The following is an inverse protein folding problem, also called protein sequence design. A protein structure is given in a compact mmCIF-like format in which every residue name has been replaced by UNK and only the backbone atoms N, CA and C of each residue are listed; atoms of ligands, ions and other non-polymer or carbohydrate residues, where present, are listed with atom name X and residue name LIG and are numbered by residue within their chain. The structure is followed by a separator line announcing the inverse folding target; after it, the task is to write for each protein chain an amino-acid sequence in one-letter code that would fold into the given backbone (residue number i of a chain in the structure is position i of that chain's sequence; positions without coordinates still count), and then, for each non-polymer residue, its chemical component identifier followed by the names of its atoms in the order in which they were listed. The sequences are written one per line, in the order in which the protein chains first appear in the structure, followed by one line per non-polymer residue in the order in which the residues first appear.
data_IF_092187652367
#
_entry.id   IF_092187652367
#
_cell.length_a   1.000
_cell.length_b   1.000
_cell.length_c   1.000
_cell.angle_alpha   90.00
_cell.angle_beta   90.00
_cell.angle_gamma   90.00
#
_symmetry.space_group_name_H-M   'P 1'
#
loop_
_entity.id
_entity.type
_entity.pdbx_description
1 polymer ?
#
# COMPACT_ATOMS: atom_id res chain seq x y z
N UNK A 1 15.75 16.36 4.20
CA UNK A 1 15.74 17.43 5.38
C UNK A 1 14.16 18.08 5.62
N UNK A 2 13.26 18.33 4.69
CA UNK A 2 11.52 18.69 5.04
C UNK A 2 11.27 17.81 5.76
N UNK A 3 11.04 16.01 5.33
CA UNK A 3 10.21 14.83 5.70
C UNK A 3 10.86 14.60 7.54
N UNK A 4 12.11 14.95 7.58
CA UNK A 4 12.66 14.30 8.94
C UNK A 4 12.33 15.30 9.29
N UNK A 5 12.52 16.84 9.21
CA UNK A 5 12.04 17.86 10.60
C UNK A 5 10.35 17.80 10.33
N UNK A 6 9.54 17.35 10.00
CA UNK A 6 8.02 17.25 9.52
C UNK A 6 7.93 16.08 10.75
N UNK A 7 8.86 14.97 10.65
CA UNK A 7 8.72 13.58 11.43
C UNK A 7 9.07 14.32 13.32
N UNK A 8 10.40 14.02 13.60
CA UNK A 8 10.76 14.44 14.98
C UNK A 8 10.14 15.71 15.33
N UNK A 9 9.62 16.78 14.35
CA UNK A 9 8.71 17.52 15.28
C UNK A 9 7.30 17.25 16.17
N UNK A 10 6.64 15.81 14.89
CA UNK A 10 5.43 14.92 15.52
C UNK A 10 6.01 14.18 16.94
N UNK A 11 7.32 13.44 16.14
CA UNK A 11 7.64 12.59 17.45
C UNK A 11 7.95 13.41 18.87
N UNK A 12 8.59 14.23 18.94
CA UNK A 12 8.74 15.16 20.22
C UNK A 12 7.33 15.78 20.65
N UNK A 13 6.37 16.14 19.95
CA UNK A 13 5.03 16.62 20.41
C UNK A 13 4.46 15.27 21.10
N UNK A 14 4.37 13.99 21.00
CA UNK A 14 3.84 13.36 21.44
C UNK A 14 4.35 12.13 22.00
N UNK A 15 5.61 12.59 22.27
CA UNK A 15 6.99 11.98 23.66
C UNK A 15 6.02 13.20 24.66
N UNK A 16 6.00 13.72 24.67
CA UNK A 16 6.21 15.46 25.35
C UNK A 16 4.52 14.93 26.17
N UNK A 17 3.72 14.22 25.11
CA UNK A 17 2.11 14.49 25.89
C UNK A 17 2.43 13.02 26.56
N UNK A 18 3.70 11.98 26.52
CA UNK A 18 3.47 11.13 27.59
C UNK A 18 2.99 9.67 26.79
N UNK A 19 3.46 9.86 25.21
CA UNK A 19 3.75 8.39 24.36
C UNK A 19 5.13 7.59 24.28
N UNK A 20 4.50 6.51 24.22
CA UNK A 20 5.85 5.43 24.25
C UNK A 20 6.32 5.42 22.64
N UNK A 21 7.05 5.52 22.04
CA UNK A 21 7.42 5.29 20.47
C UNK A 21 7.67 3.57 20.35
N UNK A 22 7.16 2.82 19.44
CA UNK A 22 7.36 1.84 18.82
C UNK A 22 8.18 2.12 17.74
N UNK A 23 9.15 1.92 16.93
CA UNK A 23 9.45 1.81 15.65
C UNK A 23 9.38 0.41 15.39
N UNK A 24 8.25 -0.13 14.14
CA UNK A 24 7.63 -1.00 12.99
C UNK A 24 8.21 -0.77 11.59
N UNK A 25 9.63 -0.87 11.95
CA UNK A 25 10.43 -0.90 10.66
C UNK A 25 11.14 -1.96 10.43
N UNK A 26 11.46 -2.53 8.94
CA UNK A 26 12.72 -3.45 8.51
C UNK A 26 13.79 -3.34 7.37
N UNK A 27 14.77 -3.90 7.63
CA UNK A 27 15.40 -3.49 6.24
C UNK A 27 14.49 -3.79 5.16
N UNK A 28 15.29 -3.13 4.30
CA UNK A 28 14.07 -3.57 2.34
C UNK A 28 14.68 -4.48 2.03
N UNK A 29 15.55 -5.39 2.69
CA UNK A 29 15.67 -6.90 2.08
C UNK A 29 14.66 -7.82 2.63
N UNK A 30 14.25 -7.60 4.11
CA UNK A 30 13.43 -8.47 4.86
C UNK A 30 11.89 -7.72 3.79
N UNK A 31 11.71 -6.73 3.84
CA UNK A 31 10.04 -6.14 3.42
C UNK A 31 10.16 -6.90 1.94
N UNK A 32 11.19 -7.13 0.84
CA UNK A 32 10.81 -7.32 -0.14
C UNK A 32 10.66 -8.90 0.09
N UNK A 33 11.18 -9.38 1.04
CA UNK A 33 11.01 -11.27 0.82
C UNK A 33 9.68 -11.52 1.73
N UNK A 34 9.45 -10.67 2.29
CA UNK A 34 7.68 -10.43 2.89
C UNK A 34 6.63 -10.19 2.00
N UNK A 35 7.01 -9.34 0.51
CA UNK A 35 6.13 -8.94 -0.09
C UNK A 35 5.64 -10.32 -0.96
N UNK A 36 7.00 -11.12 -1.37
CA UNK A 36 7.23 -11.92 -2.23
C UNK A 36 5.91 -13.12 -1.33
N UNK A 37 6.57 -13.59 0.07
CA UNK A 37 5.47 -14.01 1.00
C UNK A 37 4.29 -14.10 1.16
N UNK A 38 3.83 -13.08 0.96
CA UNK A 38 2.10 -12.99 1.52
C UNK A 38 1.81 -12.53 0.16
N UNK A 39 2.23 -11.82 -0.62
CA UNK A 39 1.75 -12.19 -1.97
C UNK A 39 1.42 -12.65 -3.29
N UNK A 40 2.36 -13.70 -3.45
CA UNK A 40 2.78 -15.08 -4.46
C UNK A 40 1.67 -15.81 -4.11
N UNK A 41 1.71 -16.24 -2.57
CA UNK A 41 0.34 -17.74 -2.77
C UNK A 41 -1.14 -16.87 -2.77
N UNK A 42 -1.71 -15.31 -2.74
CA UNK A 42 -2.52 -14.70 -3.25
C UNK A 42 -2.63 -14.82 -4.20
N UNK A 43 -1.77 -14.56 -5.57
CA UNK A 43 -1.68 -14.17 -7.13
C UNK A 43 -1.88 -15.92 -7.67
N UNK A 44 -1.45 -16.45 -7.15
CA UNK A 44 -1.75 -18.11 -6.84
C UNK A 44 -2.80 -18.62 -7.13
N UNK A 45 -3.73 -18.47 -6.06
CA UNK A 45 -5.17 -18.74 -5.68
C UNK A 45 -5.84 -17.79 -6.77
N UNK A 46 -5.72 -16.44 -6.91
CA UNK A 46 -6.27 -15.24 -8.33
C UNK A 46 -6.39 -15.96 -9.28
N UNK A 47 -5.08 -16.35 -9.89
CA UNK A 47 -4.68 -17.03 -10.98
C UNK A 47 -5.68 -18.74 -11.42
N UNK A 48 -5.48 -19.45 -9.98
CA UNK A 48 -6.22 -20.96 -9.89
C UNK A 48 -7.95 -20.71 -10.17
N UNK A 49 -8.53 -19.35 -9.36
CA UNK A 49 -9.77 -19.35 -9.44
C UNK A 49 -10.36 -18.76 -10.80
N UNK A 50 -9.38 -18.02 -11.32
CA UNK A 50 -9.91 -17.38 -12.80
C UNK A 50 -10.27 -18.91 -13.72
N UNK A 51 -9.10 -19.74 -13.51
CA UNK A 51 -9.09 -20.91 -14.72
C UNK A 51 -9.89 -21.72 -14.03
N UNK A 52 -10.37 -22.37 -12.98
CA UNK A 52 -11.14 -23.03 -12.22
C UNK A 52 -12.87 -22.29 -12.66
N UNK A 53 -12.68 -20.93 -13.31
CA UNK A 53 -14.32 -20.38 -13.43
C UNK A 53 -14.01 -20.71 -14.64
N UNK A 54 -12.86 -20.28 -15.96
CA UNK A 54 -13.12 -20.07 -17.17
C UNK A 54 -12.37 -20.28 -18.11
N UNK A 55 -11.60 -21.34 -17.74
CA UNK A 55 -10.46 -22.01 -18.07
C UNK A 55 -10.90 -22.66 -19.35
N UNK A 56 -11.90 -22.97 -19.86
CA UNK A 56 -12.59 -23.69 -21.03
C UNK A 56 -12.73 -22.67 -22.08
N UNK A 57 -13.48 -21.75 -21.53
CA UNK A 57 -14.44 -20.86 -22.52
C UNK A 57 -13.78 -19.44 -22.41
N UNK A 58 -12.48 -18.77 -21.59
CA UNK A 58 -12.25 -17.29 -21.65
C UNK A 58 -11.34 -17.01 -22.85
N UNK A 59 -11.57 -15.53 -23.82
CA UNK A 59 -10.24 -14.98 -24.57
C UNK A 59 -8.50 -15.22 -23.82
N UNK A 60 -7.89 -15.48 -24.18
CA UNK A 60 -6.73 -15.19 -23.82
C UNK A 60 -6.14 -13.81 -24.46
N UNK A 61 -5.96 -13.11 -24.09
CA UNK A 61 -5.76 -11.47 -23.96
C UNK A 61 -4.11 -11.81 -23.95
N UNK A 62 -3.69 -11.48 -25.09
CA UNK A 62 -1.61 -11.34 -24.88
C UNK A 62 -1.77 -9.94 -23.88
N UNK A 63 -0.42 -10.14 -23.30
CA UNK A 63 -0.41 -8.62 -22.24
C UNK A 63 0.83 -8.46 -22.79
N UNK A 64 0.29 -7.43 -23.66
CA UNK A 64 1.46 -6.58 -24.83
C UNK A 64 1.43 -5.19 -24.39
N UNK A 65 2.23 -4.52 -25.09
CA UNK A 65 2.72 -2.74 -24.51
C UNK A 65 1.52 -2.36 -23.90
N UNK A 66 0.22 -2.42 -24.21
CA UNK A 66 -0.77 -2.02 -23.41
C UNK A 66 -1.34 -2.16 -22.48
N UNK A 67 -1.51 -3.69 -21.90
CA UNK A 67 -0.96 -4.36 -20.66
C UNK A 67 -0.28 -3.88 -19.36
N UNK A 68 1.11 -3.57 -19.94
CA UNK A 68 2.39 -2.96 -18.88
C UNK A 68 1.96 -1.61 -18.96
N UNK A 69 1.36 -0.76 -20.18
CA UNK A 69 1.49 0.80 -20.51
C UNK A 69 0.00 0.83 -19.01
N UNK A 70 -0.78 0.34 -18.99
CA UNK A 70 -1.87 0.41 -18.30
C UNK A 70 -1.85 -0.18 -16.42
N UNK A 71 -0.36 -1.03 -16.33
CA UNK A 71 0.32 -1.32 -14.80
C UNK A 71 0.65 -0.16 -14.71
N UNK A 72 1.36 0.50 -15.44
CA UNK A 72 2.53 1.79 -15.00
C UNK A 72 1.61 2.76 -14.30
N UNK A 73 0.50 3.16 -15.71
CA UNK A 73 -0.49 4.06 -15.13
C UNK A 73 -1.67 3.94 -13.30
N UNK A 74 -1.72 2.44 -13.52
CA UNK A 74 -2.27 1.67 -12.21
C UNK A 74 -1.16 2.28 -11.09
N UNK A 75 0.15 2.44 -10.94
CA UNK A 75 1.04 2.34 -10.07
C UNK A 75 0.98 3.86 -9.34
N UNK A 76 0.95 4.42 -10.57
CA UNK A 76 0.39 6.15 -10.10
C UNK A 76 -1.12 6.73 -9.78
N UNK A 77 -1.68 5.61 -10.06
CA UNK A 77 -3.36 5.29 -9.59
C UNK A 77 -3.16 5.24 -8.12
N UNK A 78 -2.56 3.82 -8.09
CA UNK A 78 -2.27 3.26 -6.50
C UNK A 78 -1.92 4.38 -5.46
N UNK A 79 -0.68 5.46 -5.82
CA UNK A 79 0.32 6.55 -4.78
C UNK A 79 -1.18 7.44 -4.42
N UNK A 80 -1.75 7.81 -5.69
CA UNK A 80 -3.20 8.93 -5.30
C UNK A 80 -3.97 8.71 -4.96
N UNK A 81 -4.43 6.85 -4.61
CA UNK A 81 -5.57 6.78 -3.89
C UNK A 81 -5.07 6.88 -2.02
N UNK A 82 -4.19 6.28 -1.99
CA UNK A 82 -2.90 6.57 -0.79
C UNK A 82 -3.31 8.18 0.08
N UNK A 83 -2.94 8.99 -1.13
CA UNK A 83 -3.26 10.04 -1.07
C UNK A 83 -4.12 10.64 -0.35
N UNK A 84 -5.26 10.42 -1.53
CA UNK A 84 -6.39 10.84 -1.25
C UNK A 84 -7.05 10.17 0.15
N UNK A 85 -6.99 9.20 0.40
CA UNK A 85 -7.59 8.53 1.77
C UNK A 85 -7.24 9.34 2.85
N UNK A 86 -6.09 9.42 2.76
CA UNK A 86 -5.06 9.55 4.33
C UNK A 86 -5.47 11.29 3.95
N UNK A 87 -5.22 11.88 3.12
CA UNK A 87 -5.82 13.35 3.21
C UNK A 87 -7.07 13.85 3.81
N UNK A 88 -8.25 12.86 3.59
CA UNK A 88 -9.83 13.48 4.54
C UNK A 88 -9.38 13.06 6.23
N UNK A 89 -8.01 12.15 6.24
CA UNK A 89 -8.16 12.89 7.54
C UNK A 89 -7.24 13.30 8.46
N UNK A 90 -6.27 13.90 7.21
CA UNK A 90 -5.43 15.24 7.91
C UNK A 90 -5.94 16.38 8.29
N UNK A 91 -5.49 17.13 9.27
CA UNK A 91 -5.77 18.64 9.83
C UNK A 91 -5.16 19.00 8.37
N UNK A 92 -4.11 19.32 7.68
CA UNK A 92 -3.94 20.21 6.78
C UNK A 92 -4.32 19.47 5.74
N UNK A 93 -5.02 18.41 4.77
CA UNK A 93 -6.06 18.04 3.95
C UNK A 93 -4.60 17.24 2.74
N UNK A 94 -4.70 17.65 1.72
CA UNK A 94 -3.80 17.29 0.79
C UNK A 94 -2.67 17.68 1.07
N UNK A 95 -1.90 19.33 1.79
CA UNK A 95 -0.94 19.48 2.01
C UNK A 95 -0.18 18.70 3.37
N UNK A 96 -0.65 17.68 3.54
CA UNK A 96 0.08 16.94 4.49
C UNK A 96 0.64 15.63 3.59
N UNK A 97 0.28 15.34 2.29
CA UNK A 97 0.66 14.29 1.75
C UNK A 97 1.96 14.58 0.79
N UNK A 98 2.80 14.12 0.86
CA UNK A 98 3.85 13.64 0.00
C UNK A 98 3.81 13.25 -0.94
N UNK A 99 4.29 12.98 -2.22
CA UNK A 99 4.74 11.71 -3.19
C UNK A 99 6.14 12.12 -3.27
N UNK A 100 6.86 10.95 -3.79
CA UNK A 100 7.96 10.74 -4.59
C UNK A 100 8.44 9.38 -4.99
N UNK A 101 9.48 9.16 -5.48
CA UNK A 101 10.43 7.68 -6.02
C UNK A 101 11.43 7.48 -5.56
N UNK A 102 11.29 6.60 -4.74
CA UNK A 102 12.68 6.04 -4.10
C UNK A 102 13.59 5.58 -5.33
N UNK A 103 14.55 5.98 -6.34
CA UNK A 103 15.20 5.87 -7.14
C UNK A 103 16.11 4.67 -6.81
N UNK A 104 16.56 4.48 -5.69
CA UNK A 104 17.85 2.90 -5.76
C UNK A 104 16.90 1.77 -5.67
N UNK A 105 15.35 1.80 -5.05
CA UNK A 105 14.71 0.70 -4.63
C UNK A 105 13.48 1.09 -6.13
N UNK A 106 13.70 1.85 -7.08
CA UNK A 106 12.39 2.13 -8.25
C UNK A 106 11.12 2.23 -7.52
N UNK A 107 10.86 2.29 -6.46
CA UNK A 107 9.24 2.60 -5.42
C UNK A 107 9.15 4.12 -5.51
N UNK A 108 7.58 4.05 -6.23
CA UNK A 108 6.89 5.17 -5.95
C UNK A 108 6.35 4.68 -4.55
N UNK A 109 6.07 5.97 -3.92
CA UNK A 109 5.69 6.20 -2.89
C UNK A 109 4.62 7.73 -2.11
N UNK A 110 3.72 7.79 -1.24
CA UNK A 110 2.73 8.69 -0.58
C UNK A 110 3.43 8.37 0.91
N UNK A 111 3.31 9.20 1.44
CA UNK A 111 4.04 9.94 2.75
C UNK A 111 2.94 11.07 3.01
N UNK A 112 2.61 10.81 4.74
CA UNK A 112 1.34 11.59 5.56
C UNK A 112 2.39 12.32 6.51
N UNK A 113 2.86 13.74 6.49
CA UNK A 113 3.23 14.60 7.35
C UNK A 113 1.86 14.63 8.60
N UNK A 114 1.31 14.06 9.01
CA UNK A 114 0.43 14.04 10.24
C UNK A 114 0.65 12.89 10.83
N UNK A 115 0.31 12.34 12.14
CA UNK A 115 0.16 11.36 12.90
C UNK A 115 -1.23 10.87 12.82
N UNK A 116 -1.82 8.99 12.40
CA UNK A 116 -2.99 9.60 12.08
C UNK A 116 -3.04 8.50 12.99
N UNK A 117 -4.37 7.67 13.68
CA UNK A 117 -5.11 6.95 14.08
C UNK A 117 -4.71 5.76 13.49
N UNK A 118 -4.42 4.32 14.14
CA UNK A 118 -4.57 3.32 13.15
C UNK A 118 -5.29 3.02 12.57
N UNK A 119 -6.86 2.40 13.17
CA UNK A 119 -7.94 2.63 11.47
C UNK A 119 -8.00 3.53 10.50
N UNK A 120 -7.28 4.48 10.80
CA UNK A 120 -6.98 6.02 9.68
C UNK A 120 -6.23 5.59 8.64
N UNK A 121 -4.88 5.15 9.47
CA UNK A 121 -3.82 5.16 8.61
C UNK A 121 -4.03 3.56 7.93
N UNK A 122 -4.40 2.35 8.72
CA UNK A 122 -5.13 0.65 8.20
C UNK A 122 -5.88 1.23 6.95
N UNK A 123 -6.92 2.05 6.62
CA UNK A 123 -7.40 2.34 5.69
C UNK A 123 -6.74 2.67 4.47
N UNK A 124 -6.03 3.61 4.76
CA UNK A 124 -5.12 4.47 3.65
C UNK A 124 -4.15 3.43 2.93
N UNK A 125 -3.36 2.38 3.94
CA UNK A 125 -2.51 1.38 3.47
C UNK A 125 -3.84 0.23 2.63
N UNK A 126 -4.87 0.36 2.89
CA UNK A 126 -5.56 -1.01 2.23
C UNK A 126 -6.11 -0.45 1.12
N UNK A 127 -7.06 0.87 0.99
CA UNK A 127 -7.71 1.47 0.09
C UNK A 127 -6.72 1.02 -1.38
N UNK A 128 -5.87 1.56 -1.76
CA UNK A 128 -5.57 1.22 -3.09
C UNK A 128 -4.90 -0.44 -4.08
N UNK A 129 -4.73 -0.64 -2.64
CA UNK A 129 -5.10 -2.71 -3.18
C UNK A 129 -6.56 -3.02 -3.41
N UNK A 130 -7.45 -2.53 -2.54
CA UNK A 130 -8.50 -2.57 -2.78
C UNK A 130 -8.90 -2.32 -4.01
N UNK A 131 -8.87 -0.84 -4.18
CA UNK A 131 -9.41 0.17 -5.48
C UNK A 131 -8.58 -0.59 -6.67
N UNK A 132 -7.45 -0.46 -6.87
CA UNK A 132 -6.76 -1.22 -8.28
C UNK A 132 -6.40 -2.19 -8.53
N UNK A 133 -6.59 -3.12 -7.44
CA UNK A 133 -6.48 -4.48 -7.92
C UNK A 133 -7.13 -5.50 -7.62
N UNK A 134 -8.21 -5.79 -5.93
CA UNK A 134 -9.01 -6.34 -5.89
C UNK A 134 -10.42 -6.26 -6.47
N UNK A 135 -10.74 -4.67 -6.76
CA UNK A 135 -12.48 -4.82 -7.38
C UNK A 135 -11.80 -4.85 -8.81
N UNK A 136 -10.74 -4.43 -9.69
CA UNK A 136 -10.57 -4.98 -11.03
C UNK A 136 -10.22 -6.72 -11.39
N UNK A 137 -9.62 -7.07 -10.03
CA UNK A 137 -10.06 -8.74 -10.57
C UNK A 137 -11.10 -9.26 -10.29
N UNK A 138 -11.83 -8.98 -9.58
CA UNK A 138 -13.59 -9.59 -9.10
C UNK A 138 -14.07 -9.23 -10.16
N UNK A 139 -13.78 -8.06 -11.23
CA UNK A 139 -14.81 -7.48 -12.27
C UNK A 139 -14.11 -8.03 -12.99
N UNK A 140 -13.26 -8.46 -13.29
CA UNK A 140 -12.30 -9.11 -14.35
C UNK A 140 -12.74 -10.97 -14.28
N UNK A 141 -13.03 -11.35 -13.23
CA UNK A 141 -13.84 -12.92 -12.62
C UNK A 141 -14.72 -12.67 -13.55
N UNK A 142 -15.78 -12.10 -12.88
CA UNK A 142 -17.19 -11.93 -12.84
C UNK A 142 -17.76 -12.04 -14.53
N UNK A 143 -16.51 -10.93 -15.46
CA UNK A 143 -16.58 -10.96 -16.66
C UNK A 143 -16.13 -11.77 -17.60
N UNK A 144 -14.91 -12.93 -17.27
CA UNK A 144 -14.16 -13.96 -17.73
C UNK A 144 -13.30 -12.99 -18.26
N UNK A 145 -13.05 -11.72 -18.19
CA UNK A 145 -12.20 -10.97 -18.78
C UNK A 145 -10.60 -11.51 -18.51
N UNK A 146 -9.57 -12.29 -18.86
CA UNK A 146 -8.22 -11.84 -18.40
C UNK A 146 -7.77 -11.16 -18.42
N UNK A 147 -7.42 -9.80 -19.14
CA UNK A 147 -6.72 -8.75 -18.97
C UNK A 147 -6.80 -8.24 -17.73
N UNK A 148 -8.10 -7.73 -17.42
CA UNK A 148 -8.71 -7.07 -16.82
C UNK A 148 -8.66 -7.80 -15.23
N UNK A 149 -8.40 -9.10 -15.03
CA UNK A 149 -8.55 -9.87 -13.43
C UNK A 149 -6.93 -10.02 -13.18
N UNK A 150 -5.97 -10.45 -14.56
CA UNK A 150 -4.47 -10.14 -14.68
C UNK A 150 -4.23 -8.93 -13.95
N UNK A 151 -4.59 -7.94 -14.51
CA UNK A 151 -4.44 -6.24 -13.94
C UNK A 151 -4.31 -6.41 -12.51
N UNK A 152 -5.85 -6.89 -12.12
CA UNK A 152 -5.57 -6.70 -10.77
C UNK A 152 -5.14 -7.71 -10.07
N UNK A 153 -4.22 -9.12 -10.61
CA UNK A 153 -4.03 -10.00 -9.73
C UNK A 153 -2.15 -9.12 -9.36
N UNK A 154 -1.67 -8.01 -10.74
CA UNK A 154 -0.63 -7.60 -10.47
C UNK A 154 -0.52 -6.29 -9.67
N UNK A 155 -1.88 -5.73 -9.38
CA UNK A 155 -1.73 -4.19 -8.69
C UNK A 155 -2.10 -4.91 -7.19
N UNK A 156 -2.42 -6.19 -6.68
CA UNK A 156 -2.52 -6.80 -5.67
C UNK A 156 -1.48 -7.37 -4.94
N UNK A 157 -0.39 -7.86 -6.16
CA UNK A 157 1.20 -7.95 -5.76
C UNK A 157 1.77 -6.42 -5.42
N UNK A 158 1.56 -5.73 -6.47
CA UNK A 158 1.92 -4.42 -6.13
C UNK A 158 1.85 -3.85 -4.66
N UNK A 159 0.27 -3.99 -4.43
CA UNK A 159 -0.15 -3.30 -2.94
C UNK A 159 0.49 -4.65 -1.53
N UNK A 160 1.62 -5.23 -1.91
CA UNK A 160 2.33 -6.60 -0.95
C UNK A 160 2.66 -5.55 0.27
N UNK A 161 3.59 -4.36 0.08
CA UNK A 161 4.15 -3.53 1.07
C UNK A 161 3.11 -2.96 1.84
N UNK A 162 1.99 -2.54 2.18
CA UNK A 162 0.82 -2.37 2.27
C UNK A 162 -0.10 -2.97 3.23
N UNK A 163 0.24 -4.31 2.62
CA UNK A 163 -0.54 -5.80 3.17
C UNK A 163 0.64 -5.76 4.46
N UNK A 164 1.74 -5.86 4.33
CA UNK A 164 3.15 -6.14 5.33
C UNK A 164 3.00 -5.20 6.23
N UNK A 165 2.58 -3.82 5.90
CA UNK A 165 2.46 -2.64 6.67
C UNK A 165 1.38 -2.56 7.68
N UNK A 166 0.57 -3.30 7.34
CA UNK A 166 -0.81 -3.55 8.15
C UNK A 166 -0.54 -4.97 8.52
N UNK A 167 0.01 -5.83 8.60
CA UNK A 167 0.72 -6.91 9.47
C UNK A 167 1.38 -6.04 10.72
N UNK A 168 2.06 -5.42 10.47
CA UNK A 168 3.61 -4.82 11.32
C UNK A 168 2.43 -4.02 12.53
N UNK A 169 1.30 -3.24 12.19
CA UNK A 169 0.69 -2.71 12.97
C UNK A 169 -0.45 -2.95 13.47
N UNK A 170 -0.73 -4.13 13.15
CA UNK A 170 -2.12 -4.94 13.77
C UNK A 170 -2.35 -4.74 14.97
N UNK A 171 -1.28 -4.78 16.26
CA UNK A 171 -0.96 -4.97 17.36
C UNK A 171 -1.13 -3.46 18.35
N UNK A 172 -0.27 -2.57 17.59
CA UNK A 172 -0.60 -1.14 17.73
C UNK A 172 -1.87 -0.29 17.75
N UNK A 173 -3.28 -1.37 18.51
CA UNK A 173 -4.72 -0.61 17.72
C UNK A 173 -5.20 0.56 18.33
N UNK A 174 -4.23 1.24 19.61
CA UNK A 174 -4.58 2.39 20.25
C UNK A 174 -3.23 3.59 19.71
N UNK A 175 -3.10 3.11 19.20
CA UNK A 175 -1.47 3.71 18.87
C UNK A 175 -1.58 4.84 17.77
N UNK A 176 -1.37 6.15 17.57
CA UNK A 176 -0.74 6.88 16.83
C UNK A 176 0.10 6.82 15.60
N UNK A 177 0.09 6.24 14.47
CA UNK A 177 0.67 6.12 13.07
C UNK A 177 1.89 6.67 12.38
N UNK A 178 2.93 7.01 12.35
CA UNK A 178 3.79 8.17 12.00
C UNK A 178 4.41 7.56 10.42
N UNK A 179 4.54 7.96 9.49
CA UNK A 179 5.13 7.44 8.50
C UNK A 179 6.66 7.78 8.65
N UNK A 180 7.65 6.27 8.64
CA UNK A 180 9.05 6.55 8.71
C UNK A 180 9.26 7.32 7.81
N UNK A 181 10.26 8.36 8.14
CA UNK A 181 10.75 9.15 7.09
C UNK A 181 12.28 8.29 5.57
N UNK A 182 12.54 7.23 6.63
CA UNK A 182 13.70 6.53 5.42
C UNK A 182 13.91 5.25 5.40
N UNK A 183 12.86 4.42 6.51
CA UNK A 183 13.37 3.64 6.66
C UNK A 183 11.70 2.81 6.07
N UNK A 184 11.56 1.53 6.16
CA UNK A 184 10.41 0.92 5.16
C UNK A 184 9.76 0.26 6.16
N UNK A 185 8.65 1.10 6.99
CA UNK A 185 7.67 0.97 7.91
C UNK A 185 6.98 2.33 8.71
N UNK A 186 6.71 2.16 9.61
CA UNK A 186 6.21 3.02 10.60
C UNK A 186 6.52 3.24 11.90
N UNK A 187 5.99 4.24 12.63
CA UNK A 187 6.72 4.43 13.81
C UNK A 187 5.11 4.58 14.88
N UNK A 188 4.80 3.54 15.80
CA UNK A 188 3.66 3.74 16.39
C UNK A 188 4.00 4.25 17.95
N UNK A 189 3.26 5.26 18.41
CA UNK A 189 3.06 6.09 19.63
C UNK A 189 1.69 5.19 20.48
N UNK A 190 1.96 5.03 21.64
CA UNK A 190 0.85 4.19 22.13
C UNK A 190 1.26 4.78 23.63
N UNK A 191 0.09 4.88 24.94
CA UNK A 191 0.42 5.60 25.90
C UNK A 191 0.44 4.14 27.18
#
# INVERSE_FOLDING_TARGET
MKRLEEFNRIREELLEQGYKENCLSVSTLKANIMVLITTVPIAVICYLVFLAIHGGSYKYTRLDIVFWFSIFVGIVVHELIHGITWAVFCKKKWRAIGFGVDWSTLTPYCCCSEGLAFKKYALGCAMPTIVVGLLPYIIGLILGNYFLAMFGVVHIVAGGGDIYILWMIRKAKNAIIVDHPYLVGCVAFEK
#
